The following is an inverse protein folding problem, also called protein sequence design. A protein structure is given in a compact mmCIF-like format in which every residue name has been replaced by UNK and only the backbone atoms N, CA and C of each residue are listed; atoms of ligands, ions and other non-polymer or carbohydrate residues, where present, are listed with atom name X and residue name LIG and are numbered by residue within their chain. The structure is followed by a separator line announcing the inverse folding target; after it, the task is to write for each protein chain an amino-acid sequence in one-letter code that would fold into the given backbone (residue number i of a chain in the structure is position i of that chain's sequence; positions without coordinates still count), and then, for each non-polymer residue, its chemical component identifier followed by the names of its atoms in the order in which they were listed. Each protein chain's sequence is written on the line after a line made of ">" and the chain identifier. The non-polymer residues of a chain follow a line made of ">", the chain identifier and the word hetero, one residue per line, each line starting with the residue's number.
data_IF_875255260160
#
_entry.id   IF_875255260160
#
_cell.length_a   1.000
_cell.length_b   1.000
_cell.length_c   1.000
_cell.angle_alpha   90.00
_cell.angle_beta   90.00
_cell.angle_gamma   90.00
#
_symmetry.space_group_name_H-M   'P 1'
#
loop_
_entity.id
_entity.type
_entity.pdbx_description
1 polymer ?
#
# COMPACT_ATOMS: atom_id res chain seq x y z
N UNK A 1 15.77 -16.82 -24.09
CA UNK A 1 14.73 -16.15 -24.29
C UNK A 1 13.67 -16.98 -22.71
N UNK A 2 13.83 -16.28 -22.02
CA UNK A 2 13.26 -16.26 -20.47
C UNK A 2 12.34 -15.09 -20.53
N UNK A 3 11.55 -14.70 -21.09
CA UNK A 3 9.86 -14.04 -20.88
C UNK A 3 9.71 -13.86 -19.44
N UNK A 4 10.77 -13.02 -18.44
CA UNK A 4 10.42 -12.71 -17.16
C UNK A 4 9.17 -11.58 -16.89
N UNK A 5 8.36 -11.39 -17.38
CA UNK A 5 6.91 -10.84 -18.51
C UNK A 5 5.71 -11.36 -17.08
N UNK A 6 5.53 -12.30 -16.87
CA UNK A 6 4.27 -12.75 -16.60
C UNK A 6 4.27 -14.31 -15.66
N UNK A 7 4.04 -14.46 -14.38
CA UNK A 7 3.50 -15.56 -13.93
C UNK A 7 3.51 -14.53 -12.39
N UNK A 8 1.99 -13.67 -12.44
CA UNK A 8 1.13 -13.91 -11.75
C UNK A 8 1.00 -14.28 -10.30
N UNK A 9 1.07 -13.96 -8.84
CA UNK A 9 0.77 -13.91 -7.80
C UNK A 9 1.77 -13.84 -6.99
N UNK A 10 1.51 -13.37 -5.35
CA UNK A 10 2.85 -13.25 -4.15
C UNK A 10 2.95 -14.83 -4.38
N UNK A 11 3.91 -15.19 -5.20
CA UNK A 11 5.12 -16.03 -4.57
C UNK A 11 6.80 -16.13 -4.78
N UNK A 12 7.05 -16.28 -3.03
CA UNK A 12 8.33 -16.46 -2.67
C UNK A 12 9.71 -16.16 -3.04
N UNK A 13 9.16 -14.38 -2.95
CA UNK A 13 10.22 -13.56 -2.84
C UNK A 13 9.38 -12.19 -2.32
N UNK A 14 8.94 -12.68 -1.34
CA UNK A 14 7.45 -11.81 -0.78
C UNK A 14 7.64 -10.58 -0.85
N UNK A 15 7.05 -9.53 -1.43
CA UNK A 15 6.68 -8.17 -2.38
C UNK A 15 5.64 -8.72 -0.73
N UNK A 16 5.93 -7.81 0.34
CA UNK A 16 5.10 -7.25 1.60
C UNK A 16 4.33 -5.68 1.03
N UNK A 17 3.00 -6.03 0.63
CA UNK A 17 2.29 -4.99 0.55
C UNK A 17 1.21 -4.62 1.17
N UNK A 18 1.54 -4.92 2.47
CA UNK A 18 0.18 -5.40 3.80
C UNK A 18 -1.32 -5.10 3.18
N UNK A 19 -1.07 -6.50 2.45
CA UNK A 19 -2.88 -6.52 2.12
C UNK A 19 -3.37 -5.54 1.33
N UNK A 20 -2.67 -4.47 0.70
CA UNK A 20 -3.47 -2.96 0.23
C UNK A 20 -2.82 -3.44 -1.60
N UNK A 21 -2.43 -4.17 -2.32
CA UNK A 21 -1.70 -4.54 -3.44
C UNK A 21 -1.80 -5.75 -3.60
N UNK A 22 -2.65 -6.29 -4.84
CA UNK A 22 -2.33 -7.82 -5.40
C UNK A 22 -0.97 -7.88 -6.62
N UNK A 23 -0.23 -7.10 -6.68
CA UNK A 23 0.67 -6.92 -8.18
C UNK A 23 1.84 -6.13 -7.09
N UNK A 24 2.75 -6.94 -7.48
CA UNK A 24 4.24 -5.96 -7.38
C UNK A 24 5.43 -5.81 -8.46
N UNK A 25 5.81 -5.31 -8.77
CA UNK A 25 7.08 -5.24 -9.50
C UNK A 25 8.59 -5.37 -8.62
N UNK A 26 9.83 -6.87 -9.05
CA UNK A 26 10.72 -6.65 -8.88
C UNK A 26 11.74 -5.59 -9.23
N UNK A 27 12.36 -4.92 -8.62
CA UNK A 27 13.38 -3.37 -9.03
C UNK A 27 14.91 -4.16 -8.14
N UNK A 28 15.50 -4.53 -9.43
CA UNK A 28 17.00 -4.92 -8.83
C UNK A 28 18.09 -3.93 -8.02
N UNK A 29 17.68 -2.92 -8.51
CA UNK A 29 18.06 -1.46 -7.98
C UNK A 29 18.10 -1.59 -6.23
N UNK A 30 16.45 -1.42 -6.03
CA UNK A 30 16.23 -1.22 -4.69
C UNK A 30 16.36 -2.99 -3.84
N UNK A 31 16.84 -4.07 -4.54
CA UNK A 31 17.20 -5.24 -3.64
C UNK A 31 18.48 -4.84 -3.79
N UNK A 32 19.59 -4.22 -4.61
CA UNK A 32 21.25 -3.80 -3.72
C UNK A 32 21.13 -3.15 -2.89
N UNK A 33 20.45 -2.13 -2.84
CA UNK A 33 20.43 -1.09 -2.11
C UNK A 33 20.03 -1.50 -0.45
N UNK A 34 18.86 -2.31 -0.54
CA UNK A 34 18.40 -3.23 0.30
C UNK A 34 19.31 -4.33 1.19
N UNK A 35 20.45 -3.76 1.04
CA UNK A 35 21.81 -5.00 1.46
C UNK A 35 21.27 -6.71 0.43
N UNK A 36 20.73 -6.80 -0.43
CA UNK A 36 19.95 -8.22 -1.01
C UNK A 36 18.67 -8.69 -0.38
N UNK A 37 18.19 -7.90 0.69
CA UNK A 37 17.13 -8.38 1.66
C UNK A 37 15.67 -8.32 0.78
N UNK A 38 15.40 -6.63 0.17
CA UNK A 38 13.65 -6.78 -0.55
C UNK A 38 14.31 -6.00 -1.80
N UNK A 39 13.67 -6.68 -2.94
CA UNK A 39 13.57 -5.57 -4.15
C UNK A 39 12.12 -5.67 -4.52
N UNK A 40 11.03 -6.03 -4.22
CA UNK A 40 9.74 -5.25 -4.28
C UNK A 40 9.60 -4.16 -4.13
N UNK A 41 8.15 -4.06 -5.25
CA UNK A 41 7.99 -2.79 -5.19
C UNK A 41 6.34 -2.92 -5.47
N UNK A 42 5.29 -2.97 -4.68
CA UNK A 42 4.11 -2.44 -4.80
C UNK A 42 3.50 -1.67 -5.85
N UNK A 43 2.44 -2.46 -6.66
CA UNK A 43 1.54 -1.67 -7.86
C UNK A 43 0.75 -1.42 -7.28
N UNK A 44 -0.10 0.01 -7.31
CA UNK A 44 -1.63 0.14 -7.43
C UNK A 44 -2.18 -0.07 -5.97
N UNK A 45 -1.51 0.71 -4.98
CA UNK A 45 -1.53 0.52 -3.30
C UNK A 45 -3.16 0.79 -3.70
N UNK A 46 -4.17 -0.11 -3.13
CA UNK A 46 -5.84 0.13 -2.64
C UNK A 46 -5.94 0.18 -1.33
N UNK A 47 -7.39 1.39 -0.63
CA UNK A 47 -7.71 1.62 0.25
C UNK A 47 -7.46 3.19 0.48
N UNK A 48 -6.67 4.09 -0.40
CA UNK A 48 -6.25 5.65 -0.20
C UNK A 48 -4.43 4.80 0.45
N UNK A 49 -3.95 3.74 0.57
CA UNK A 49 -2.15 3.57 1.01
C UNK A 49 -1.51 4.18 -0.27
N UNK A 50 -0.44 4.12 0.16
CA UNK A 50 1.04 4.85 -1.03
C UNK A 50 1.96 4.32 -0.42
N UNK A 51 3.07 4.22 -1.21
CA UNK A 51 4.38 4.11 -0.84
C UNK A 51 4.96 2.50 -1.51
N UNK A 52 5.74 2.10 -1.55
CA UNK A 52 6.72 1.04 -1.80
C UNK A 52 5.57 -0.15 -1.52
N UNK A 53 5.70 -0.40 -0.26
CA UNK A 53 5.13 -1.29 0.81
C UNK A 53 3.46 -1.10 0.70
N UNK A 54 2.79 -0.26 0.21
CA UNK A 54 1.48 0.17 0.87
C UNK A 54 1.28 1.07 2.11
N UNK A 55 2.27 1.55 2.73
CA UNK A 55 2.55 1.80 4.52
C UNK A 55 2.22 3.26 4.59
N UNK A 56 1.92 4.19 3.87
CA UNK A 56 1.56 5.53 4.00
C UNK A 56 0.34 5.72 3.52
N UNK A 57 -0.09 6.57 4.00
CA UNK A 57 -1.95 7.08 3.54
C UNK A 57 -1.28 8.19 2.24
N UNK A 58 -2.18 8.16 1.27
CA UNK A 58 -1.92 9.35 0.13
C UNK A 58 -2.27 10.69 0.51
N UNK A 59 -2.16 11.57 -0.03
CA UNK A 59 -2.04 13.22 -0.16
C UNK A 59 -3.85 13.28 0.53
N UNK A 60 -4.11 13.91 1.12
CA UNK A 60 -5.59 13.84 1.80
C UNK A 60 -6.25 13.13 2.86
N UNK A 61 -5.02 11.97 3.07
CA UNK A 61 -5.62 11.05 3.85
C UNK A 61 -4.92 10.97 5.20
N UNK A 62 -5.00 10.55 6.25
CA UNK A 62 -4.39 10.41 7.57
C UNK A 62 -4.52 8.94 7.51
N UNK A 63 -3.90 8.35 8.47
CA UNK A 63 -3.59 7.05 9.21
C UNK A 63 -4.06 7.30 10.32
N UNK A 64 -5.56 6.39 10.81
CA UNK A 64 -6.23 5.95 11.43
C UNK A 64 -5.35 4.81 12.59
N UNK A 65 -4.62 6.09 13.92
CA UNK A 65 -4.08 4.67 14.34
C UNK A 65 -4.89 3.96 15.16
N UNK A 66 -6.15 3.46 15.25
CA UNK A 66 -7.00 2.52 16.09
C UNK A 66 -7.25 1.19 15.26
N UNK A 67 -6.43 1.44 14.29
CA UNK A 67 -6.15 0.12 13.23
C UNK A 67 -4.99 -0.08 12.65
N UNK A 68 -5.16 -1.85 12.08
CA UNK A 68 -3.68 -2.28 12.39
C UNK A 68 -3.64 -1.42 10.51
N UNK A 69 -2.14 -1.32 9.98
CA UNK A 69 -1.79 -0.61 9.14
C UNK A 69 -2.21 -1.98 7.20
N UNK A 70 -2.26 -3.21 7.72
CA UNK A 70 -3.16 -4.21 7.12
C UNK A 70 -4.97 -4.17 6.67
N UNK A 71 -5.21 -2.88 7.69
CA UNK A 71 -6.86 -2.70 7.84
C UNK A 71 -7.26 -2.01 6.46
N UNK A 72 -8.45 -2.07 5.17
CA UNK A 72 -8.86 -1.61 4.50
C UNK A 72 -9.35 -0.31 4.74
N UNK A 73 -9.72 0.17 5.70
CA UNK A 73 -10.31 1.63 5.82
C UNK A 73 -9.08 2.39 7.26
N UNK A 74 -7.92 1.51 7.03
CA UNK A 74 -6.47 2.31 7.75
C UNK A 74 -6.49 4.09 7.53
N UNK A 75 -6.25 4.25 6.08
CA UNK A 75 -6.49 5.76 5.85
C UNK A 75 -7.84 6.51 5.59
N UNK A 76 -7.57 7.67 6.41
CA UNK A 76 -9.03 8.33 6.35
C UNK A 76 -8.68 9.64 6.02
N UNK A 77 -9.99 9.89 5.14
CA UNK A 77 -9.96 11.50 4.47
C UNK A 77 -9.87 12.89 5.37
N UNK A 78 -9.29 13.82 5.50
CA UNK A 78 -9.14 14.89 6.30
C UNK A 78 -10.93 15.42 6.27
N UNK A 79 -11.61 15.27 5.20
CA UNK A 79 -12.82 15.77 5.02
C UNK A 79 -13.59 14.55 5.21
N UNK A 80 -13.83 14.01 5.97
CA UNK A 80 -14.62 12.85 6.56
C UNK A 80 -14.82 13.04 8.07
N UNK A 81 -14.17 14.23 8.31
CA UNK A 81 -14.16 14.95 9.72
C UNK A 81 -14.81 16.11 9.59
N UNK A 82 -15.32 16.70 8.45
CA UNK A 82 -16.83 17.48 8.58
C UNK A 82 -17.86 16.90 8.28
N UNK A 83 -17.96 15.76 7.63
CA UNK A 83 -19.52 15.34 7.34
C UNK A 83 -19.93 14.45 8.26
N UNK A 84 -19.77 13.83 8.79
CA UNK A 84 -20.07 12.53 10.53
C UNK A 84 -20.87 14.10 11.95
N UNK A 85 -20.41 14.85 11.64
CA UNK A 85 -20.52 15.76 12.90
C UNK A 85 -21.67 16.84 12.25
N UNK A 86 -22.19 17.35 10.54
CA UNK A 86 -23.09 18.63 9.94
C UNK A 86 -24.32 17.66 9.89
N UNK A 87 -24.61 16.34 9.61
CA UNK A 87 -25.89 16.10 9.15
C UNK A 87 -26.21 16.00 10.62
N UNK A 88 -26.22 16.18 11.74
CA UNK A 88 -26.56 16.47 12.82
C UNK A 88 -26.94 17.46 13.54
N UNK A 89 -26.85 18.27 12.75
CA UNK A 89 -26.34 20.07 13.48
C UNK A 89 -27.60 20.95 12.49
N UNK A 90 -28.39 20.20 11.49
CA UNK A 90 -29.83 20.83 10.99
C UNK A 90 -30.77 20.51 11.61
#
# INVERSE_FOLDING_TARGET
>A
MFDLSMTSGCGEGMCNCNGHARRCRFNMELFKMSGRISGGVCLNCRHATTGRHCHYCREGYYRDATKPITHRKVCKLFSDSFDTTIHFVV
#
